data_IF_459870487412
#
_entry.id   IF_459870487412
#
_cell.length_a   1.000
_cell.length_b   1.000
_cell.length_c   1.000
_cell.angle_alpha   90.00
_cell.angle_beta   90.00
_cell.angle_gamma   90.00
#
_symmetry.space_group_name_H-M   'P 1'
#
loop_
_entity.id
_entity.type
_entity.pdbx_description
1 polymer ?
#
# COMPACT_ATOMS: atom_id res chain seq x y z
N UNK A 1 5.88 16.84 -10.20
CA UNK A 1 5.48 16.05 -8.72
C UNK A 1 5.95 14.08 -9.00
N UNK A 2 5.59 13.81 -10.39
CA UNK A 2 5.86 12.22 -10.36
C UNK A 2 6.89 11.86 -9.94
N UNK A 3 8.25 12.16 -10.41
CA UNK A 3 9.36 12.31 -9.49
C UNK A 3 9.64 11.93 -8.07
N UNK A 4 9.09 13.43 -7.63
CA UNK A 4 9.10 12.85 -6.46
C UNK A 4 8.43 12.17 -5.44
N UNK A 5 6.98 12.06 -5.71
CA UNK A 5 6.47 10.80 -5.77
C UNK A 5 6.97 9.56 -5.35
N UNK A 6 7.17 9.42 -6.64
CA UNK A 6 8.20 8.32 -7.14
C UNK A 6 9.37 7.96 -5.72
N UNK A 7 10.45 8.66 -5.88
CA UNK A 7 11.24 8.81 -5.22
C UNK A 7 10.98 8.40 -3.17
N UNK A 8 9.90 9.71 -2.76
CA UNK A 8 9.39 9.30 -1.54
C UNK A 8 8.93 7.34 -1.57
N UNK A 9 8.00 6.56 -2.13
CA UNK A 9 8.26 6.05 -2.18
C UNK A 9 9.54 4.50 -2.39
N UNK A 10 10.29 5.39 -2.87
CA UNK A 10 11.40 4.57 -3.19
C UNK A 10 12.52 4.50 -1.87
N UNK A 11 12.53 5.37 -1.46
CA UNK A 11 13.48 5.19 -0.01
C UNK A 11 12.40 5.08 1.16
N UNK A 12 11.41 4.82 1.19
CA UNK A 12 10.47 3.71 2.41
C UNK A 12 10.73 2.61 1.87
N UNK A 13 10.51 2.15 0.35
CA UNK A 13 11.19 0.68 0.26
C UNK A 13 12.59 0.20 0.54
N UNK A 14 13.55 1.31 -0.03
CA UNK A 14 15.09 0.90 0.49
C UNK A 14 15.62 0.51 2.11
N UNK A 15 14.76 2.13 2.79
CA UNK A 15 14.82 1.69 4.45
C UNK A 15 14.16 0.42 4.65
N UNK A 16 12.97 0.01 4.51
CA UNK A 16 12.02 -1.39 4.93
C UNK A 16 12.88 -2.41 4.49
N UNK A 17 13.62 -2.52 3.33
CA UNK A 17 14.69 -3.47 2.94
C UNK A 17 15.79 -4.07 3.52
N UNK A 18 16.76 -2.34 4.15
CA UNK A 18 17.81 -2.58 5.25
C UNK A 18 17.59 -3.06 6.37
N UNK A 19 16.40 -2.11 6.97
CA UNK A 19 15.65 -2.75 8.28
C UNK A 19 15.47 -4.52 8.15
N UNK A 20 15.00 -5.12 7.75
CA UNK A 20 15.06 -6.03 7.56
C UNK A 20 16.27 -6.94 7.19
N UNK A 21 17.27 -6.46 6.58
CA UNK A 21 18.44 -7.25 6.73
C UNK A 21 19.59 -6.88 7.80
N UNK A 22 18.97 -5.97 8.59
CA UNK A 22 20.15 -5.29 9.94
C UNK A 22 19.17 -6.56 10.71
N UNK A 23 17.95 -6.81 11.00
CA UNK A 23 17.18 -7.78 12.08
C UNK A 23 17.37 -8.92 11.70
N UNK A 24 17.56 -9.33 10.14
CA UNK A 24 17.95 -10.73 9.52
C UNK A 24 19.33 -10.91 10.21
N UNK A 25 20.25 -10.10 10.03
CA UNK A 25 21.81 -10.48 10.70
C UNK A 25 21.42 -10.78 11.93
N UNK A 26 20.72 -9.74 13.21
CA UNK A 26 20.83 -9.56 14.19
C UNK A 26 20.40 -11.22 15.15
N UNK A 27 19.48 -11.82 13.70
CA UNK A 27 19.08 -13.44 14.22
C UNK A 27 19.93 -14.51 13.66
N UNK A 28 20.87 -13.93 12.99
CA UNK A 28 22.04 -15.11 12.40
C UNK A 28 22.47 -15.06 13.48
N UNK A 29 22.88 -14.11 14.49
CA UNK A 29 23.67 -14.32 15.69
C UNK A 29 23.30 -15.21 16.52
N UNK A 30 21.92 -15.21 16.60
CA UNK A 30 21.02 -16.28 17.63
C UNK A 30 20.37 -17.76 16.85
N UNK A 31 20.65 -17.92 15.92
CA UNK A 31 20.35 -18.93 15.05
C UNK A 31 21.03 -18.93 13.77
N UNK A 32 22.50 -19.74 14.22
CA UNK A 32 23.35 -20.04 13.34
C UNK A 32 23.66 -21.07 12.18
N UNK A 33 21.95 -21.73 12.47
CA UNK A 33 22.02 -23.12 11.85
C UNK A 33 21.10 -22.59 10.42
N UNK A 34 20.29 -21.45 10.77
CA UNK A 34 19.22 -20.85 9.56
C UNK A 34 19.40 -19.52 8.74
N UNK A 35 21.07 -19.09 8.83
CA UNK A 35 21.57 -17.68 9.15
C UNK A 35 21.34 -17.22 7.69
N UNK A 36 21.28 -18.33 6.65
CA UNK A 36 20.48 -17.50 5.31
C UNK A 36 19.45 -17.19 5.50
N UNK A 37 18.20 -18.03 5.49
CA UNK A 37 17.01 -17.30 5.52
C UNK A 37 16.37 -16.09 6.36
N UNK A 38 17.08 -15.88 7.08
CA UNK A 38 16.61 -14.67 7.90
C UNK A 38 17.33 -13.13 7.06
N UNK A 39 18.56 -13.22 6.28
CA UNK A 39 18.78 -12.49 5.38
C UNK A 39 17.99 -12.41 3.58
N UNK A 40 18.09 -13.87 3.18
CA UNK A 40 17.40 -13.54 1.62
C UNK A 40 16.37 -13.73 1.94
N UNK A 41 15.61 -14.28 2.98
CA UNK A 41 13.49 -14.01 2.23
C UNK A 41 13.46 -12.83 2.31
N UNK A 42 13.84 -11.60 3.27
CA UNK A 42 13.15 -10.83 3.06
C UNK A 42 13.66 -10.04 1.25
N UNK A 43 14.56 -10.14 1.04
CA UNK A 43 14.75 -10.15 -0.74
C UNK A 43 14.19 -10.91 -1.47
N UNK A 44 13.45 -12.04 -1.81
CA UNK A 44 12.67 -13.01 -2.53
C UNK A 44 11.54 -12.53 -2.35
N UNK A 45 11.07 -12.22 -1.17
CA UNK A 45 9.63 -11.49 -0.71
C UNK A 45 9.36 -9.74 -1.87
N UNK A 46 10.62 -9.16 -1.81
CA UNK A 46 11.21 -8.02 -2.33
C UNK A 46 10.47 -8.34 -4.16
N UNK A 47 11.17 -9.48 -4.57
CA UNK A 47 11.55 -10.07 -5.86
C UNK A 47 10.12 -10.41 -6.32
N UNK A 48 9.38 -10.96 -5.43
CA UNK A 48 8.33 -11.39 -6.26
C UNK A 48 6.92 -10.55 -5.61
N UNK A 49 7.28 -9.46 -4.80
CA UNK A 49 6.44 -7.98 -4.99
C UNK A 49 6.29 -7.37 -6.46
N UNK A 50 7.74 -7.01 -6.71
CA UNK A 50 8.10 -6.43 -7.96
C UNK A 50 7.38 -7.21 -9.11
N UNK A 51 7.46 -8.79 -9.36
CA UNK A 51 7.05 -9.54 -10.15
C UNK A 51 5.33 -9.45 -10.11
N UNK A 52 4.87 -9.53 -9.38
CA UNK A 52 3.01 -9.51 -8.80
C UNK A 52 2.96 -8.08 -9.59
N UNK A 53 3.76 -6.83 -9.15
CA UNK A 53 3.70 -5.30 -9.40
C UNK A 53 3.24 -5.70 -11.06
N UNK A 54 4.34 -6.19 -11.86
CA UNK A 54 4.60 -6.04 -13.30
C UNK A 54 3.41 -6.82 -13.46
N UNK A 55 2.96 -8.26 -13.09
CA UNK A 55 1.60 -8.93 -13.81
C UNK A 55 0.18 -8.38 -13.74
N UNK A 56 0.19 -7.43 -12.55
CA UNK A 56 -1.16 -7.50 -12.53
C UNK A 56 -1.22 -5.54 -12.78
N UNK A 57 -0.44 -5.02 -13.31
CA UNK A 57 -0.25 -3.59 -14.36
C UNK A 57 -0.78 -4.31 -15.38
N UNK A 58 -0.32 -5.28 -15.71
CA UNK A 58 -0.95 -6.05 -17.45
C UNK A 58 -2.53 -6.33 -17.44
N UNK A 59 -3.00 -6.77 -15.86
CA UNK A 59 -4.62 -6.95 -15.61
C UNK A 59 -5.65 -5.63 -16.02
N UNK A 60 -4.59 -4.07 -15.99
CA UNK A 60 -5.93 -3.52 -16.04
C UNK A 60 -6.68 -3.01 -17.55
N UNK A 61 -6.50 -3.80 -18.80
CA UNK A 61 -7.02 -3.24 -19.48
C UNK A 61 -8.47 -4.36 -19.62
N UNK A 62 -7.86 -5.49 -18.76
CA UNK A 62 -8.66 -6.73 -18.28
C UNK A 62 -10.15 -6.25 -17.68
N UNK A 63 -9.85 -5.67 -16.49
CA UNK A 63 -11.05 -5.00 -15.70
C UNK A 63 -11.80 -4.28 -16.30
N UNK A 64 -11.45 -3.33 -17.22
CA UNK A 64 -11.83 -2.63 -18.20
C UNK A 64 -12.85 -2.97 -19.17
N UNK A 65 -12.60 -4.17 -19.36
CA UNK A 65 -13.73 -4.99 -20.84
C UNK A 65 -14.36 -6.21 -19.54
N UNK A 66 -14.53 -6.19 -18.79
CA UNK A 66 -14.68 -7.45 -17.61
C UNK A 66 -16.11 -8.09 -18.25
N UNK A 67 -16.67 -8.88 -18.78
CA UNK A 67 -18.38 -9.74 -18.91
C UNK A 67 -18.78 -9.24 -18.01
N UNK A 68 -18.20 -9.59 -16.75
CA UNK A 68 -19.64 -9.22 -15.31
C UNK A 68 -19.39 -7.77 -14.87
N UNK A 69 -20.44 -6.91 -15.21
CA UNK A 69 -20.93 -6.10 -14.79
C UNK A 69 -20.87 -5.33 -13.42
N UNK A 70 -20.66 -6.86 -12.52
CA UNK A 70 -20.15 -6.08 -11.22
C UNK A 70 -19.16 -6.23 -10.80
N UNK A 71 -18.17 -6.82 -11.53
CA UNK A 71 -16.42 -6.79 -11.45
C UNK A 71 -15.64 -5.98 -12.74
N UNK A 72 -16.45 -5.39 -13.35
CA UNK A 72 -16.01 -4.03 -14.69
C UNK A 72 -15.63 -3.02 -13.28
N UNK A 73 -14.31 -2.43 -13.78
CA UNK A 73 -14.17 -1.32 -13.43
C UNK A 73 -15.01 -0.37 -14.60
N UNK A 74 -15.23 0.66 -13.32
CA UNK A 74 -16.04 1.64 -13.42
C UNK A 74 -15.41 3.31 -14.62
N UNK A 75 -13.86 3.28 -13.62
CA UNK A 75 -12.91 4.34 -13.52
C UNK A 75 -11.85 3.84 -13.86
N UNK A 76 -10.56 4.85 -13.90
CA UNK A 76 -9.42 4.62 -13.87
C UNK A 76 -8.63 4.06 -12.52
N UNK A 77 -9.58 4.78 -11.63
CA UNK A 77 -8.99 4.36 -10.10
C UNK A 77 -9.82 3.49 -9.64
N UNK A 78 -10.39 2.46 -10.06
CA UNK A 78 -11.08 1.16 -9.67
C UNK A 78 -10.36 0.24 -10.12
N UNK A 79 -9.82 0.64 -11.67
CA UNK A 79 -9.39 -0.59 -12.32
C UNK A 79 -7.62 -0.42 -12.11
N UNK A 80 -7.36 0.30 -11.37
CA UNK A 80 -5.56 0.29 -10.61
C UNK A 80 -5.62 -0.28 -9.31
N UNK A 81 -7.00 -0.24 -8.79
CA UNK A 81 -7.47 -1.01 -7.44
C UNK A 81 -7.62 -2.40 -7.41
N UNK A 82 -8.11 -2.56 -8.71
CA UNK A 82 -8.39 -4.16 -9.17
C UNK A 82 -7.11 -4.68 -9.49
N UNK A 83 -6.03 -4.21 -10.25
CA UNK A 83 -4.69 -4.05 -10.25
C UNK A 83 -3.98 -4.53 -8.96
N UNK A 84 -4.01 -3.58 -8.00
CA UNK A 84 -3.26 -4.04 -6.95
C UNK A 84 -3.95 -5.31 -6.10
N UNK A 85 -5.28 -5.72 -6.03
CA UNK A 85 -5.62 -7.22 -5.47
C UNK A 85 -5.29 -7.77 -6.52
N UNK A 86 -4.93 -7.98 -7.78
CA UNK A 86 -4.34 -9.48 -8.17
C UNK A 86 -2.97 -9.56 -7.89
N UNK A 87 -2.59 -8.54 -7.76
CA UNK A 87 -0.97 -8.19 -7.45
C UNK A 87 -0.77 -8.94 -6.12
N UNK A 88 -1.41 -8.24 -4.75
CA UNK A 88 -1.89 -9.09 -3.70
C UNK A 88 -1.64 -10.70 -4.01
N UNK A 89 -3.03 -10.86 -4.51
CA UNK A 89 -3.34 -12.11 -4.40
C UNK A 89 -1.82 -13.15 -4.75
N UNK A 90 -1.48 -12.74 -5.84
CA UNK A 90 -0.23 -13.33 -6.56
C UNK A 90 1.03 -13.39 -5.43
N UNK A 91 1.11 -12.20 -4.56
CA UNK A 91 2.56 -12.34 -3.60
C UNK A 91 2.20 -12.66 -2.57
N UNK A 92 0.86 -13.25 -2.11
CA UNK A 92 0.50 -13.95 -1.05
C UNK A 92 0.35 -15.42 -1.61
N UNK A 93 0.66 -15.65 -2.51
CA UNK A 93 0.55 -16.87 -3.41
C UNK A 93 1.82 -17.38 -3.33
N UNK A 94 2.62 -16.72 -3.77
CA UNK A 94 4.16 -17.31 -3.93
C UNK A 94 5.26 -16.63 -2.29
N UNK A 95 4.52 -16.12 -1.26
CA UNK A 95 5.10 -15.86 -0.48
C UNK A 95 4.88 -17.17 0.44
N UNK A 96 3.75 -18.09 1.11
CA UNK A 96 3.09 -19.20 1.13
C UNK A 96 4.26 -19.94 0.60
N UNK A 97 4.36 -20.25 -0.85
CA UNK A 97 5.24 -20.94 -1.58
C UNK A 97 6.68 -21.27 -0.80
N UNK A 98 7.20 -19.96 -0.95
CA UNK A 98 8.81 -19.24 -0.90
C UNK A 98 8.85 -20.20 0.94
N UNK A 99 7.86 -19.44 1.65
CA UNK A 99 8.01 -20.32 3.13
C UNK A 99 8.47 -21.24 3.50
N UNK A 100 7.09 -21.93 2.88
CA UNK A 100 7.04 -23.22 2.88
C UNK A 100 8.50 -24.42 2.54
N UNK A 101 8.53 -23.80 1.06
CA UNK A 101 9.94 -24.43 0.75
C UNK A 101 11.10 -24.33 0.30
N UNK A 102 11.83 -23.20 0.87
CA UNK A 102 12.66 -22.34 1.53
C UNK A 102 13.30 -21.80 2.72
N UNK A 103 12.08 -21.08 3.60
CA UNK A 103 12.12 -21.17 4.80
C UNK A 103 11.89 -21.78 6.03
N UNK A 104 10.99 -23.15 5.55
CA UNK A 104 10.53 -23.90 6.14
C UNK A 104 9.58 -23.06 7.52
N UNK A 105 9.13 -21.98 7.40
CA UNK A 105 8.51 -21.10 8.36
C UNK A 105 7.77 -20.63 7.89
N UNK A 106 6.11 -21.59 8.02
CA UNK A 106 5.00 -21.03 7.35
C UNK A 106 4.66 -19.35 8.09
N UNK A 107 4.50 -19.24 9.36
CA UNK A 107 4.69 -18.14 9.72
C UNK A 107 5.35 -16.74 9.35
N UNK A 108 6.60 -17.07 8.52
CA UNK A 108 6.46 -16.02 7.95
C UNK A 108 5.56 -15.27 6.20
N UNK A 109 5.47 -16.16 6.43
CA UNK A 109 4.63 -16.40 5.18
C UNK A 109 3.07 -15.63 5.46
N UNK A 110 2.42 -15.66 6.45
CA UNK A 110 1.66 -15.28 7.15
C UNK A 110 1.85 -13.38 7.60
N UNK A 111 3.21 -13.44 7.91
CA UNK A 111 3.60 -11.77 8.59
C UNK A 111 3.63 -11.21 7.24
N UNK A 112 4.26 -11.42 6.04
CA UNK A 112 4.18 -10.87 4.77
C UNK A 112 2.80 -10.66 3.90
N UNK A 113 1.67 -11.84 4.45
CA UNK A 113 0.39 -11.74 4.03
C UNK A 113 -0.28 -10.32 4.99
N UNK A 114 -0.04 -10.49 6.03
CA UNK A 114 -0.80 -9.56 6.95
C UNK A 114 -0.28 -8.14 6.50
N UNK A 115 1.20 -7.83 6.31
CA UNK A 115 1.72 -6.71 5.47
C UNK A 115 1.05 -6.33 3.98
N UNK A 116 1.03 -7.25 3.26
CA UNK A 116 0.02 -7.22 2.21
C UNK A 116 -1.53 -7.17 2.36
N UNK A 117 -1.97 -7.47 3.38
CA UNK A 117 -3.50 -7.29 3.60
C UNK A 117 -3.67 -5.28 4.27
N UNK A 118 -2.63 -5.16 4.99
CA UNK A 118 -2.69 -3.88 5.38
C UNK A 118 -2.53 -2.58 3.96
N UNK A 119 -2.17 -2.75 3.40
CA UNK A 119 -2.08 -2.22 1.73
C UNK A 119 -3.14 -2.48 1.44
N UNK A 120 -3.71 -3.23 1.24
CA UNK A 120 -5.20 -3.15 0.85
C UNK A 120 -6.29 -2.76 0.93
N UNK A 121 -6.09 -2.68 2.74
CA UNK A 121 -7.30 -2.03 3.52
C UNK A 121 -7.18 -0.32 3.63
N UNK A 122 -5.96 -0.25 3.54
CA UNK A 122 -5.28 1.43 3.71
C UNK A 122 -5.63 2.15 2.40
N UNK A 123 -5.67 1.47 1.17
CA UNK A 123 -6.13 2.25 -0.28
C UNK A 123 -7.55 2.29 0.23
N UNK A 124 -8.34 1.53 0.06
CA UNK A 124 -9.92 2.19 0.35
C UNK A 124 -10.32 3.20 1.46
N UNK A 125 -9.38 2.99 3.05
CA UNK A 125 -9.38 3.66 4.25
C UNK A 125 -9.08 5.00 3.68
N UNK A 126 -8.40 5.17 2.97
CA UNK A 126 -7.57 6.58 2.73
C UNK A 126 -8.86 7.15 1.33
N UNK A 127 -8.82 6.50 0.94
CA UNK A 127 -9.65 7.00 -0.77
C UNK A 127 -11.37 7.28 0.38
N UNK A 128 -11.88 6.82 1.51
CA UNK A 128 -12.94 6.73 2.21
C UNK A 128 -13.09 8.20 2.77
N UNK A 129 -11.71 8.73 3.17
CA UNK A 129 -11.63 9.73 4.00
C UNK A 129 -11.08 11.07 3.40
N UNK A 130 -10.81 10.93 2.12
CA UNK A 130 -9.92 11.86 0.75
C UNK A 130 -10.74 12.10 -0.27
N UNK A 131 -11.78 11.25 -0.78
CA UNK A 131 -12.88 11.15 -1.53
C UNK A 131 -13.47 12.56 -1.43
N UNK A 132 -13.47 13.50 -2.48
CA UNK A 132 -15.03 13.94 -2.34
C UNK A 132 -16.53 13.93 -2.50
N UNK A 133 -16.61 12.44 -2.90
CA UNK A 133 -17.67 11.48 -3.43
C UNK A 133 -17.98 11.26 -1.38
N UNK A 134 -17.26 10.89 -0.62
CA UNK A 134 -17.28 10.48 0.22
C UNK A 134 -17.47 11.50 1.78
N UNK A 135 -18.83 10.74 2.93
CA UNK A 135 -19.21 11.98 3.43
C UNK A 135 -18.31 13.22 4.36
N UNK A 136 -16.83 12.08 5.16
CA UNK A 136 -16.27 13.29 5.66
C UNK A 136 -15.30 14.02 4.53
N UNK A 137 -15.27 14.30 3.36
CA UNK A 137 -14.62 15.21 2.68
C UNK A 137 -16.13 16.37 2.37
N UNK A 138 -17.20 15.67 2.45
CA UNK A 138 -18.53 16.71 2.76
C UNK A 138 -19.07 17.22 3.53
N UNK A 139 -18.48 16.45 4.50
CA UNK A 139 -18.73 17.25 6.02
C UNK A 139 -17.64 18.64 6.09
N UNK A 140 -16.81 18.33 5.63
CA UNK A 140 -15.67 19.58 5.18
C UNK A 140 -16.40 20.54 4.43
N UNK A 141 -16.48 20.25 3.91
CA UNK A 141 -17.12 21.44 2.42
C UNK A 141 -18.28 22.21 2.69
N UNK A 142 -19.23 21.11 3.74
CA UNK A 142 -20.24 22.19 4.17
C UNK A 142 -20.27 23.07 5.78
N UNK A 143 -18.80 22.80 6.21
CA UNK A 143 -18.38 23.81 7.21
C UNK A 143 -17.94 24.84 6.36
N UNK A 144 -17.75 25.35 5.31
CA UNK A 144 -17.03 26.06 4.50
C UNK A 144 -18.05 27.57 4.77
N UNK A 145 -19.52 26.96 4.59
CA UNK A 145 -20.31 28.24 4.95
C UNK A 145 -20.76 28.67 6.13
N UNK A 146 -19.72 28.34 7.53
CA UNK A 146 -20.14 28.78 8.70
C UNK A 146 -18.76 29.61 8.79
N UNK A 147 -18.16 29.42 8.33
CA UNK A 147 -16.44 30.52 7.79
C UNK A 147 -14.95 29.32 7.90
N UNK A 148 -14.17 30.30 7.86
CA UNK A 148 -12.78 29.42 7.85
C UNK A 148 -12.27 28.64 9.11
N UNK A 149 -12.88 29.21 10.26
CA UNK A 149 -12.44 28.74 11.53
C UNK A 149 -12.93 27.02 11.56
N UNK A 150 -14.37 27.07 11.11
CA UNK A 150 -15.33 25.40 11.18
C UNK A 150 -14.74 25.09 10.19
N UNK A 151 -14.33 25.07 9.04
CA UNK A 151 -13.75 24.38 7.81
C UNK A 151 -12.31 24.08 8.34
N UNK A 152 -12.03 24.33 9.24
CA UNK A 152 -9.98 23.92 9.51
C UNK A 152 -10.46 23.13 11.08
N UNK A 153 -10.95 23.21 11.45
CA UNK A 153 -11.55 22.33 12.88
C UNK A 153 -12.15 20.94 12.41
N UNK A 154 -13.45 21.10 11.25
CA UNK A 154 -14.19 20.10 10.57
C UNK A 154 -12.92 19.01 10.04
N UNK A 155 -11.84 19.87 8.97
CA UNK A 155 -10.78 19.12 8.69
C UNK A 155 -9.87 18.41 9.55
N UNK A 156 -9.20 19.33 10.63
CA UNK A 156 -8.95 18.73 11.31
C UNK A 156 -8.94 17.17 12.26
N UNK A 157 -10.83 17.44 12.36
CA UNK A 157 -11.44 16.48 13.23
C UNK A 157 -11.62 15.10 12.25
N UNK A 158 -11.57 15.19 11.06
CA UNK A 158 -11.41 14.04 10.14
C UNK A 158 -10.46 13.76 9.78
N UNK A 159 -9.29 14.43 9.77
CA UNK A 159 -7.94 14.38 9.90
C UNK A 159 -7.32 13.16 11.10
N UNK A 160 -7.82 13.48 12.15
CA UNK A 160 -7.60 12.60 13.45
C UNK A 160 -8.16 11.40 13.14
N UNK A 161 -9.46 11.45 12.69
CA UNK A 161 -10.54 10.30 12.82
C UNK A 161 -9.75 9.32 11.48
N UNK A 162 -9.58 9.92 10.80
CA UNK A 162 -8.61 8.63 9.92
C UNK A 162 -7.27 8.22 10.85
N UNK A 163 -6.81 8.91 11.18
CA UNK A 163 -5.16 8.50 11.89
C UNK A 163 -5.82 7.29 13.19
N UNK A 164 -6.75 7.82 13.71
CA UNK A 164 -6.95 6.50 14.74
C UNK A 164 -7.47 5.29 14.02
N UNK A 165 -7.93 5.26 12.49
CA UNK A 165 -8.43 4.08 12.23
C UNK A 165 -6.98 3.27 11.53
N UNK A 166 -6.25 4.03 11.10
CA UNK A 166 -4.42 3.97 10.17
C UNK A 166 -4.17 3.18 11.64
N UNK A 167 -3.47 3.76 12.83
CA UNK A 167 -3.25 3.20 13.96
C UNK A 167 -3.80 1.94 14.57
N UNK A 168 -5.43 1.85 14.70
CA UNK A 168 -5.87 0.66 14.70
C UNK A 168 -5.33 -0.76 14.19
N UNK A 169 -5.47 -0.34 12.72
CA UNK A 169 -5.24 -1.76 12.02
C UNK A 169 -3.61 -2.01 11.97
N UNK A 170 -2.55 -0.68 12.27
CA UNK A 170 -1.17 -1.00 12.61
C UNK A 170 -0.89 -1.92 14.31
N UNK A 171 -1.67 -1.49 15.31
CA UNK A 171 -1.55 -2.14 16.31
C UNK A 171 -2.24 -3.44 16.25
N UNK A 172 -3.30 -3.81 15.47
CA UNK A 172 -3.46 -5.28 15.34
C UNK A 172 -2.89 -6.02 14.49
N UNK A 173 -1.96 -5.48 13.23
CA UNK A 173 -0.59 -6.03 12.97
C UNK A 173 0.59 -6.18 13.79
N UNK A 174 0.87 -5.31 14.74
CA UNK A 174 2.03 -6.06 15.90
C UNK A 174 1.80 -6.75 16.56
N UNK A 175 0.26 -6.46 17.78
CA UNK A 175 -0.47 -7.70 18.01
C UNK A 175 -0.03 -9.30 17.86
N UNK A 176 -0.47 -9.38 16.11
CA UNK A 176 -0.32 -11.02 15.41
C UNK A 176 1.32 -10.95 15.53
N UNK A 177 2.21 -10.27 15.15
CA UNK A 177 3.58 -10.39 15.21
C UNK A 177 4.01 -10.85 16.12
N UNK A 178 3.61 -10.32 17.71
CA UNK A 178 3.81 -10.73 18.71
C UNK A 178 3.30 -12.08 19.27
N UNK A 179 2.24 -12.00 18.75
CA UNK A 179 1.27 -13.96 19.20
C UNK A 179 2.17 -14.99 18.08
N UNK A 180 2.49 -14.37 16.99
CA UNK A 180 3.36 -15.74 16.20
C UNK A 180 5.07 -16.04 17.01
N UNK A 181 5.32 -14.99 17.31
CA UNK A 181 7.29 -15.06 17.34
C UNK A 181 7.59 -14.15 18.72
N UNK A 182 6.48 -14.17 19.78
CA UNK A 182 6.28 -13.49 21.31
C UNK A 182 7.41 -14.79 22.00
N UNK A 183 6.57 -15.74 21.70
CA UNK A 183 8.09 -16.83 22.74
C UNK A 183 9.11 -17.40 21.83
N UNK A 184 10.19 -17.09 21.00
CA UNK A 184 11.34 -17.01 20.53
C UNK A 184 11.66 -15.74 20.96
N UNK A 185 11.27 -15.03 21.61
CA UNK A 185 12.56 -13.63 22.00
C UNK A 185 12.11 -12.13 21.07
N UNK A 186 12.69 -11.36 21.64
CA UNK A 186 12.15 -9.46 21.11
C UNK A 186 12.81 -9.67 19.84
N UNK A 187 13.85 -10.13 19.41
CA UNK A 187 14.47 -9.98 18.45
C UNK A 187 14.15 -10.76 17.13
N UNK A 188 13.30 -11.66 17.77
CA UNK A 188 12.09 -12.29 16.86
C UNK A 188 10.96 -11.49 16.37
N UNK A 189 10.43 -10.89 17.25
CA UNK A 189 9.07 -9.85 17.26
C UNK A 189 9.86 -8.59 16.00
N UNK A 190 10.63 -8.26 16.47
CA UNK A 190 11.27 -7.39 15.58
C UNK A 190 11.63 -7.76 14.26
N UNK A 191 12.05 -8.62 14.37
CA UNK A 191 12.04 -9.18 12.39
C UNK A 191 10.58 -9.22 11.69
N UNK A 192 9.94 -9.96 12.74
CA UNK A 192 8.13 -10.06 12.43
C UNK A 192 7.63 -8.55 12.34
N UNK A 193 7.70 -7.95 12.76
CA UNK A 193 7.33 -6.05 12.62
C UNK A 193 8.06 -5.98 11.47
N UNK A 194 8.96 -6.12 11.20
CA UNK A 194 9.81 -5.60 9.97
C UNK A 194 9.49 -6.17 8.63
N UNK A 195 8.91 -7.59 8.64
CA UNK A 195 8.15 -8.18 7.59
C UNK A 195 6.77 -8.44 7.61
N UNK A 196 6.19 -7.58 8.20
CA UNK A 196 4.62 -7.15 8.10
C UNK A 196 5.30 -5.77 6.87
N UNK A 197 5.82 -5.27 7.73
CA UNK A 197 6.26 -3.44 6.66
C UNK A 197 6.87 -4.02 5.22
N UNK A 198 7.69 -5.12 4.98
CA UNK A 198 8.48 -5.61 3.89
C UNK A 198 7.12 -6.01 3.24
N UNK A 199 5.80 -7.16 3.93
CA UNK A 199 4.96 -7.09 3.01
C UNK A 199 4.04 -5.84 2.47
N UNK A 200 3.99 -5.07 3.37
CA UNK A 200 2.98 -3.84 3.40
C UNK A 200 3.38 -2.98 1.92
N UNK A 201 4.69 -2.93 1.89
CA UNK A 201 5.05 -2.31 0.66
C UNK A 201 5.80 -3.10 -0.34
N UNK A 202 5.13 -4.23 -1.02
CA UNK A 202 5.74 -4.80 -1.67
C UNK A 202 5.36 -4.73 -3.40
N UNK A 203 4.08 -4.34 -3.35
CA UNK A 203 3.62 -3.29 -4.33
C UNK A 203 4.19 -2.23 -5.10
N UNK A 204 5.25 -1.81 -4.54
CA UNK A 204 5.73 -0.30 -4.71
C UNK A 204 5.50 -0.17 -6.30
N UNK A 205 5.55 -0.89 -7.33
CA UNK A 205 5.35 -0.58 -8.53
C UNK A 205 4.11 -0.41 -9.02
N UNK A 206 2.78 -1.11 -8.16
CA UNK A 206 1.55 -0.66 -8.57
C UNK A 206 0.83 0.93 -7.57
N UNK A 207 1.95 1.26 -6.64
CA UNK A 207 1.97 2.69 -5.86
C UNK A 207 2.60 3.55 -6.12
N UNK A 208 3.46 3.85 -7.21
CA UNK A 208 4.06 4.61 -8.11
C UNK A 208 3.22 5.20 -8.97
N UNK A 209 2.95 3.64 -9.62
CA UNK A 209 1.62 3.73 -11.04
C UNK A 209 0.43 4.37 -10.42
N UNK A 210 -0.16 3.97 -9.12
CA UNK A 210 -1.25 4.91 -8.81
C UNK A 210 -1.20 6.15 -7.96
N UNK A 211 0.04 6.76 -7.74
CA UNK A 211 0.52 7.95 -7.40
C UNK A 211 0.40 9.09 -8.63
N UNK A 212 1.70 8.62 -9.35
CA UNK A 212 2.10 9.15 -10.75
C UNK A 212 0.61 9.66 -11.23
N UNK A 213 -0.60 8.43 -11.37
CA UNK A 213 -1.84 8.99 -12.24
C UNK A 213 -2.36 10.02 -11.73
N UNK A 214 -2.54 10.59 -10.58
CA UNK A 214 -2.74 11.93 -9.66
C UNK A 214 -2.36 13.14 -10.60
N UNK A 215 -0.86 13.30 -10.57
CA UNK A 215 -0.54 14.36 -11.08
C UNK A 215 -0.72 14.60 -12.82
N UNK A 216 -0.43 12.98 -13.55
CA UNK A 216 -0.89 13.03 -14.67
C UNK A 216 -1.89 13.93 -15.33
N UNK A 217 -3.68 13.08 -14.33
CA UNK A 217 -4.40 13.40 -14.79
C UNK A 217 -4.93 14.97 -14.53
N UNK A 218 -4.65 15.60 -13.26
CA UNK A 218 -4.44 17.30 -13.07
C UNK A 218 -3.86 18.00 -14.57
N UNK A 219 -2.39 17.67 -14.84
CA UNK A 219 -1.83 18.53 -16.38
C UNK A 219 -2.92 18.37 -17.37
N UNK A 220 -3.80 16.89 -17.46
CA UNK A 220 -4.23 17.09 -19.14
C UNK A 220 -6.01 17.38 -18.61
N UNK A 221 -6.27 17.83 -17.55
CA UNK A 221 -6.85 18.32 -17.05
C UNK A 221 -7.20 20.13 -17.09
N UNK A 222 -6.23 20.24 -16.76
CA UNK A 222 -5.89 21.60 -16.98
C UNK A 222 -5.37 22.34 -17.93
N UNK A 223 -4.96 21.09 -19.14
CA UNK A 223 -4.59 21.58 -20.68
C UNK A 223 -5.84 21.68 -20.97
N UNK A 224 -6.92 20.76 -21.12
CA UNK A 224 -8.11 20.62 -21.22
C UNK A 224 -8.71 22.36 -20.96
N UNK A 225 -9.07 22.59 -19.65
CA UNK A 225 -9.55 23.75 -19.12
C UNK A 225 -9.19 25.12 -20.07
N UNK A 226 -7.98 25.59 -20.22
CA UNK A 226 -6.96 26.03 -20.92
C UNK A 226 -7.58 26.40 -22.20
N UNK A 227 -7.38 25.38 -23.08
CA UNK A 227 -8.05 25.11 -24.18
C UNK A 227 -9.41 25.34 -24.59
N UNK A 228 -10.58 25.30 -23.44
CA UNK A 228 -11.76 25.46 -23.64
C UNK A 228 -11.91 26.36 -23.20
N UNK A 229 -11.77 27.58 -22.32
CA UNK A 229 -11.47 28.69 -22.50
C UNK A 229 -11.56 29.82 -23.11
N UNK A 230 -9.87 29.54 -23.83
CA UNK A 230 -9.58 30.27 -24.58
C UNK A 230 -11.28 30.14 -26.03
N UNK A 231 -12.05 29.41 -25.97
CA UNK A 231 -12.19 28.92 -27.31
C UNK A 231 -13.88 30.14 -27.00
N UNK A 232 -13.98 29.62 -25.51
CA UNK A 232 -15.45 30.29 -25.07
C UNK A 232 -15.00 32.28 -25.10
N UNK A 233 -13.76 32.55 -24.98
CA UNK A 233 -13.87 33.62 -25.26
C UNK A 233 -13.55 34.11 -26.73
N UNK A 234 -13.29 33.47 -27.60
CA UNK A 234 -13.50 33.24 -29.13
C UNK A 234 -15.16 33.44 -29.98
N UNK A 235 -15.98 33.23 -29.06
CA UNK A 235 -17.43 33.25 -29.60
C UNK A 235 -17.81 34.51 -29.10
#
# INVERSE_FOLDING_TARGET
DCAGMAADIFESYEVTIVSGLILGLALVAIDPTHSLKWIVYPLIIRAIGVISSILGTFTVPIWESFPLKFLRAHDAEEAMFRSYEVSSVNTIFFSFLVAILYAGDWKLAMLTSIGVGLAVVFNPLTSYFTSTRRPPVKEIVKSTRTGPATTILSGLSVGMESSVWALGVIVISFIIALLLYGSQGATYVLYAVAMVGIGMLSHTGNNVAMDSYGPISDNANGIGEMAWHDMEDAE
#
